data_IF_956409907202
#
_entry.id   IF_956409907202
#
_cell.length_a   1.000
_cell.length_b   1.000
_cell.length_c   1.000
_cell.angle_alpha   90.00
_cell.angle_beta   90.00
_cell.angle_gamma   90.00
#
_symmetry.space_group_name_H-M   'P 1'
#
loop_
_entity.id
_entity.type
_entity.pdbx_description
1 polymer ?
#
# COMPACT_ATOMS: atom_id res chain seq x y z
N UNK A 1 -5.65 3.81 2.03
CA UNK A 1 -4.71 2.70 1.78
C UNK A 1 -4.46 2.53 3.03
N UNK A 2 -3.52 3.54 4.07
CA UNK A 2 -3.41 2.96 5.60
C UNK A 2 -3.65 2.19 6.13
N UNK A 3 -5.46 1.79 6.20
CA UNK A 3 -6.02 0.59 6.96
C UNK A 3 -5.95 -0.82 5.96
N UNK A 4 -5.20 -0.49 5.01
CA UNK A 4 -4.90 -1.97 4.50
C UNK A 4 -3.88 -2.63 5.36
N UNK A 5 -2.97 -2.46 6.03
CA UNK A 5 -2.60 -3.41 7.19
C UNK A 5 -3.00 -4.33 7.98
N UNK A 6 -3.98 -3.53 8.83
CA UNK A 6 -5.16 -4.14 9.23
C UNK A 6 -5.95 -5.24 8.95
N UNK A 7 -6.43 -5.05 7.55
CA UNK A 7 -6.96 -5.60 6.98
C UNK A 7 -6.50 -7.30 6.37
N UNK A 8 -5.17 -7.14 5.66
CA UNK A 8 -4.27 -7.68 5.59
C UNK A 8 -3.95 -8.59 6.89
N UNK A 9 -3.39 -7.99 8.06
CA UNK A 9 -3.20 -9.12 9.50
C UNK A 9 -4.49 -9.87 9.82
N UNK A 10 -5.81 -9.60 9.60
CA UNK A 10 -6.96 -10.26 10.04
C UNK A 10 -7.27 -11.28 8.85
N UNK A 11 -6.91 -10.91 7.29
CA UNK A 11 -6.90 -11.88 6.57
C UNK A 11 -5.78 -13.24 6.60
N UNK A 12 -4.73 -12.34 7.09
CA UNK A 12 -3.68 -13.37 6.75
C UNK A 12 -3.99 -14.22 8.00
N UNK A 13 -4.58 -14.14 9.08
CA UNK A 13 -4.95 -14.97 9.83
C UNK A 13 -6.31 -16.03 9.52
N UNK A 14 -6.98 -15.68 8.82
CA UNK A 14 -7.97 -16.63 8.75
C UNK A 14 -7.14 -17.52 7.46
N UNK A 15 -6.31 -16.93 6.21
CA UNK A 15 -6.03 -17.84 4.90
C UNK A 15 -4.73 -17.98 5.26
N UNK A 16 -3.77 -17.67 6.06
CA UNK A 16 -2.44 -18.00 6.18
C UNK A 16 -1.84 -18.47 7.57
N UNK A 17 -2.06 -19.78 7.44
CA UNK A 17 -1.66 -20.99 8.81
C UNK A 17 -0.04 -20.28 9.14
N UNK A 18 0.69 -20.26 8.47
CA UNK A 18 2.14 -19.99 8.58
C UNK A 18 2.59 -18.80 8.95
N UNK A 19 2.21 -17.67 8.78
CA UNK A 19 2.20 -16.15 9.03
C UNK A 19 2.16 -16.32 10.81
N UNK A 20 2.70 -15.92 11.62
CA UNK A 20 2.78 -16.23 13.19
C UNK A 20 1.77 -15.50 13.71
N UNK A 21 1.29 -15.73 14.80
CA UNK A 21 0.79 -15.29 15.74
C UNK A 21 0.71 -13.59 15.63
N UNK A 22 -0.25 -12.28 15.14
CA UNK A 22 -0.40 -11.36 15.62
C UNK A 22 -0.37 -10.78 16.79
N UNK A 23 0.90 -10.22 17.42
CA UNK A 23 0.77 -9.73 19.23
C UNK A 23 -0.05 -8.66 18.92
N UNK A 24 0.26 -8.00 20.40
CA UNK A 24 -0.82 -6.50 20.57
C UNK A 24 -0.20 -5.79 20.22
N UNK A 25 1.78 -5.94 19.97
CA UNK A 25 2.27 -4.50 19.72
C UNK A 25 2.11 -4.44 17.96
N UNK A 26 1.35 -4.92 17.44
CA UNK A 26 0.82 -4.86 15.69
C UNK A 26 -0.40 -4.23 16.14
N UNK A 27 -1.32 -3.95 17.13
CA UNK A 27 -2.32 -3.66 17.27
C UNK A 27 -2.20 -2.09 17.83
N UNK A 28 -1.25 -1.83 18.53
CA UNK A 28 -0.65 -0.60 19.27
C UNK A 28 -0.09 0.18 18.33
N UNK A 29 0.85 -0.05 17.34
CA UNK A 29 1.45 0.10 16.52
C UNK A 29 0.59 0.68 15.14
N UNK A 30 -0.20 -0.23 15.05
CA UNK A 30 -1.50 0.14 13.88
C UNK A 30 -2.45 1.40 14.19
N UNK A 31 -2.68 1.78 15.93
CA UNK A 31 -3.80 2.83 16.47
C UNK A 31 -2.41 3.95 16.28
N UNK A 32 -0.99 4.00 16.99
CA UNK A 32 -0.24 4.86 16.98
C UNK A 32 -0.18 5.32 15.28
N UNK A 33 0.26 4.54 14.35
CA UNK A 33 0.47 4.96 13.01
C UNK A 33 -0.67 5.47 12.45
N UNK A 34 -1.88 5.21 12.14
CA UNK A 34 -2.73 5.76 12.13
C UNK A 34 -2.92 6.97 12.50
N UNK A 35 -2.74 7.38 14.23
CA UNK A 35 -2.87 8.75 14.68
C UNK A 35 -2.11 9.52 13.67
N UNK A 36 -0.91 8.92 13.40
CA UNK A 36 0.18 10.07 12.66
C UNK A 36 -0.08 10.42 11.38
N UNK A 37 -0.80 9.67 10.24
CA UNK A 37 -1.16 9.92 9.08
C UNK A 37 -2.70 10.60 9.35
N UNK A 38 -3.23 10.25 10.37
CA UNK A 38 -4.31 11.06 10.87
C UNK A 38 -4.00 12.35 10.81
N UNK A 39 -2.95 12.90 11.31
CA UNK A 39 -2.40 14.32 12.26
C UNK A 39 -1.74 15.21 10.47
N UNK A 40 -1.30 14.01 9.75
CA UNK A 40 -0.85 14.62 8.58
C UNK A 40 -1.89 14.74 7.55
N UNK A 41 -3.29 13.94 7.41
CA UNK A 41 -3.97 13.96 6.14
C UNK A 41 -4.44 15.27 6.67
N UNK A 42 -4.86 15.75 8.09
CA UNK A 42 -5.83 16.44 8.65
C UNK A 42 -4.89 18.33 8.40
N UNK A 43 -3.41 17.84 8.11
CA UNK A 43 -2.65 19.36 8.52
C UNK A 43 -3.29 20.64 7.43
N UNK A 44 -4.28 21.03 7.70
CA UNK A 44 -5.04 22.38 6.90
C UNK A 44 -6.26 22.00 5.91
N UNK A 45 -6.27 20.87 6.07
CA UNK A 45 -7.62 20.07 5.02
C UNK A 45 -9.13 20.42 5.87
N UNK A 46 -10.02 20.89 5.05
CA UNK A 46 -10.75 20.91 5.55
C UNK A 46 -11.59 19.57 5.41
N UNK A 47 -12.31 18.92 6.50
CA UNK A 47 -12.76 17.43 6.15
C UNK A 47 -14.23 17.34 5.80
N UNK A 48 -13.80 17.23 4.41
CA UNK A 48 -15.54 17.32 3.87
C UNK A 48 -15.52 15.78 3.22
N UNK A 49 -16.81 15.56 4.34
CA UNK A 49 -17.25 14.14 4.45
C UNK A 49 -18.10 13.55 3.40
N UNK A 50 -17.42 12.46 2.47
CA UNK A 50 -18.43 11.84 1.33
C UNK A 50 -17.94 10.13 1.77
N UNK A 51 -19.39 9.80 2.42
CA UNK A 51 -19.60 8.59 2.39
C UNK A 51 -19.54 7.58 1.29
N UNK A 52 -19.86 8.10 0.64
CA UNK A 52 -19.72 6.87 -0.74
C UNK A 52 -17.89 7.20 -1.24
N UNK A 53 -17.69 7.71 -1.39
CA UNK A 53 -15.98 8.21 -1.62
C UNK A 53 -15.25 7.44 -0.54
N UNK A 54 -15.54 7.49 0.77
CA UNK A 54 -14.90 7.15 1.80
C UNK A 54 -15.40 5.74 1.89
N UNK A 55 -16.43 5.14 1.50
CA UNK A 55 -16.64 3.90 1.73
C UNK A 55 -15.47 3.08 0.26
N UNK A 56 -15.84 3.24 -0.44
CA UNK A 56 -14.94 3.05 -2.00
C UNK A 56 -13.51 2.99 -1.37
N UNK A 57 -12.68 3.93 -0.59
CA UNK A 57 -11.66 4.07 -0.15
C UNK A 57 -11.35 3.14 0.79
N UNK A 58 -11.98 2.44 1.88
CA UNK A 58 -12.01 0.93 2.54
C UNK A 58 -11.83 0.03 1.73
N UNK A 59 -12.92 0.20 0.56
CA UNK A 59 -13.06 -1.06 -0.11
C UNK A 59 -11.74 -1.57 -0.81
N UNK A 60 -11.34 -0.32 -1.68
CA UNK A 60 -9.80 -0.68 -2.04
C UNK A 60 -9.06 -0.89 -0.85
N UNK A 61 -8.74 -0.69 0.12
CA UNK A 61 -7.79 -0.60 1.15
C UNK A 61 -8.29 -2.67 1.23
N UNK A 62 -8.91 -2.89 1.64
CA UNK A 62 -9.60 -4.29 1.91
C UNK A 62 -9.14 -5.07 0.80
N UNK A 63 -8.97 -4.77 -0.59
CA UNK A 63 -9.06 -5.72 -1.95
C UNK A 63 -7.64 -5.57 -2.11
N UNK A 64 -7.00 -4.45 -1.68
CA UNK A 64 -5.51 -4.79 -1.88
C UNK A 64 -4.55 -5.57 -0.67
N UNK A 65 -5.76 -5.29 0.41
CA UNK A 65 -5.16 -6.46 1.40
C UNK A 65 -5.81 -8.43 1.20
N UNK A 66 -6.65 -8.37 -0.04
CA UNK A 66 -6.93 -9.53 -0.25
C UNK A 66 -5.90 -10.10 -1.75
N UNK A 67 -5.79 -9.15 -2.59
CA UNK A 67 -4.14 -9.12 -3.67
C UNK A 67 -2.99 -9.82 -2.46
N UNK A 68 -2.09 -8.79 -1.22
CA UNK A 68 -1.52 -9.25 -0.78
C UNK A 68 -1.71 -10.99 -0.23
N UNK A 69 -2.34 -11.30 0.35
CA UNK A 69 -3.30 -12.83 1.01
C UNK A 69 -2.91 -13.35 -0.41
N UNK A 70 -3.28 -13.30 -1.33
CA UNK A 70 -3.35 -14.34 -2.61
C UNK A 70 -2.15 -14.25 -3.46
N UNK A 71 -1.03 -13.37 -3.46
CA UNK A 71 -0.04 -13.23 -3.44
C UNK A 71 1.10 -13.71 -3.17
N UNK A 72 0.56 -14.05 -1.36
CA UNK A 72 1.85 -14.48 -0.56
C UNK A 72 1.51 -16.28 -1.09
N UNK A 73 0.17 -16.24 -0.95
CA UNK A 73 -0.42 -17.77 -0.79
C UNK A 73 0.53 -18.27 -2.30
N UNK A 74 0.15 -17.56 -3.89
CA UNK A 74 0.73 -18.21 -4.46
C UNK A 74 2.23 -18.39 -4.65
N UNK A 75 2.66 -17.38 -3.86
CA UNK A 75 3.88 -17.62 -3.96
C UNK A 75 4.93 -18.89 -2.96
N UNK A 76 4.00 -19.21 -2.27
CA UNK A 76 4.09 -20.97 -1.90
C UNK A 76 4.14 -21.71 -2.32
N UNK A 77 3.77 -21.89 -3.66
CA UNK A 77 3.73 -23.16 -4.43
C UNK A 77 5.09 -22.70 -5.29
N UNK A 78 6.21 -22.09 -5.51
CA UNK A 78 7.34 -21.80 -5.46
C UNK A 78 7.53 -20.98 -7.12
N UNK A 79 6.46 -20.20 -7.58
CA UNK A 79 5.98 -19.55 -8.69
C UNK A 79 6.82 -18.32 -8.95
N UNK A 80 7.35 -18.18 -10.16
CA UNK A 80 8.46 -16.60 -10.15
C UNK A 80 7.82 -15.45 -9.84
N UNK A 81 8.03 -14.61 -9.56
CA UNK A 81 7.66 -13.42 -8.95
C UNK A 81 7.35 -13.00 -9.95
N UNK A 82 8.08 -12.57 -11.04
CA UNK A 82 7.90 -11.86 -12.79
C UNK A 82 7.14 -12.24 -13.36
N UNK A 83 7.01 -13.90 -13.16
CA UNK A 83 5.58 -14.62 -14.21
C UNK A 83 4.38 -14.75 -13.56
N UNK A 84 4.34 -14.28 -12.28
CA UNK A 84 2.99 -13.93 -11.17
C UNK A 84 2.28 -12.82 -11.56
N UNK A 85 3.11 -12.08 -11.73
CA UNK A 85 3.20 -10.16 -11.84
C UNK A 85 2.37 -10.31 -13.21
N UNK A 86 3.42 -10.91 -14.04
CA UNK A 86 2.78 -10.56 -15.24
C UNK A 86 1.91 -11.58 -15.52
N UNK A 87 1.16 -12.75 -15.56
CA UNK A 87 0.00 -13.04 -15.31
C UNK A 87 -1.06 -12.23 -14.77
N UNK A 88 -1.11 -11.88 -13.38
CA UNK A 88 -1.85 -10.91 -13.04
C UNK A 88 -2.29 -9.64 -13.79
N UNK A 89 -1.09 -9.29 -14.22
CA UNK A 89 -1.46 -7.86 -15.30
C UNK A 89 -2.55 -8.27 -16.50
N UNK A 90 -1.94 -9.13 -16.91
CA UNK A 90 -2.82 -9.96 -18.42
C UNK A 90 -4.37 -9.91 -18.40
N UNK A 91 -4.45 -10.45 -16.84
CA UNK A 91 -5.87 -10.54 -16.89
C UNK A 91 -6.50 -9.50 -16.14
N UNK A 92 -5.56 -8.66 -14.95
CA UNK A 92 -6.15 -7.70 -14.82
C UNK A 92 -6.74 -6.62 -15.80
N UNK A 93 -5.69 -6.89 -17.51
CA UNK A 93 -6.22 -5.58 -18.57
C UNK A 93 -7.05 -6.23 -19.21
N UNK A 94 -7.42 -7.72 -19.58
CA UNK A 94 -8.49 -8.65 -19.83
C UNK A 94 -9.72 -8.10 -19.36
N UNK A 95 -9.96 -8.42 -17.64
CA UNK A 95 -11.04 -7.72 -17.02
C UNK A 95 -11.55 -6.36 -17.15
N UNK A 96 -10.09 -5.21 -17.58
CA UNK A 96 -10.34 -4.17 -17.29
C UNK A 96 -11.35 -3.29 -18.97
N UNK A 97 -10.83 -4.29 -20.15
CA UNK A 97 -11.36 -4.10 -20.96
C UNK A 97 -13.12 -3.94 -21.23
N UNK A 98 -13.80 -4.08 -21.09
CA UNK A 98 -15.14 -4.40 -20.88
C UNK A 98 -15.56 -3.25 -19.71
N UNK A 99 -14.52 -2.74 -19.18
CA UNK A 99 -14.58 -1.66 -17.98
C UNK A 99 -14.95 -0.44 -18.73
N UNK A 100 -13.78 -0.40 -19.94
CA UNK A 100 -13.85 1.09 -20.66
C UNK A 100 -14.81 0.88 -21.37
N UNK A 101 -15.98 -0.04 -21.88
CA UNK A 101 -17.16 0.41 -22.67
C UNK A 101 -17.94 1.09 -21.49
N UNK A 102 -18.19 0.50 -20.74
CA UNK A 102 -19.10 0.93 -19.68
C UNK A 102 -18.88 2.52 -18.91
N UNK A 103 -17.96 2.71 -18.86
CA UNK A 103 -17.52 4.20 -18.66
C UNK A 103 -17.34 5.25 -19.80
N UNK A 104 -17.96 4.58 -21.23
CA UNK A 104 -17.26 5.55 -22.21
C UNK A 104 -15.87 5.92 -22.50
N UNK A 105 -15.08 5.43 -22.02
CA UNK A 105 -13.59 5.62 -22.50
C UNK A 105 -13.44 6.14 -23.80
N UNK A 106 -12.89 7.30 -23.80
CA UNK A 106 -12.79 8.02 -25.12
C UNK A 106 -10.94 7.77 -25.55
N UNK A 107 -10.83 7.32 -26.42
CA UNK A 107 -8.72 6.84 -26.51
C UNK A 107 -8.59 8.52 -27.44
N UNK A 108 -8.18 9.64 -26.83
CA UNK A 108 -7.95 10.91 -27.38
C UNK A 108 -6.07 10.20 -28.16
N UNK A 109 -5.91 9.97 -29.39
CA UNK A 109 -4.58 9.68 -29.65
C UNK A 109 -3.56 11.20 -29.53
N UNK A 110 -4.22 11.67 -29.77
CA UNK A 110 -3.76 13.74 -29.93
C UNK A 110 -3.15 13.65 -28.60
N UNK A 111 -3.14 13.11 -27.49
CA UNK A 111 -2.74 13.48 -26.68
C UNK A 111 -1.11 13.12 -26.23
N UNK A 112 -1.41 11.75 -26.98
CA UNK A 112 0.20 11.26 -27.48
C UNK A 112 1.18 11.63 -27.93
N UNK A 113 0.94 12.81 -28.53
CA UNK A 113 1.70 14.06 -29.52
C UNK A 113 2.67 14.74 -28.48
N UNK A 114 1.75 15.19 -27.18
CA UNK A 114 2.40 15.77 -25.87
C UNK A 114 3.81 14.84 -25.06
N UNK A 115 4.97 15.24 -25.60
CA UNK A 115 6.11 14.65 -24.95
C UNK A 115 5.71 14.31 -23.23
N UNK A 116 4.85 14.96 -22.35
CA UNK A 116 5.13 15.43 -21.32
C UNK A 116 4.04 14.15 -21.14
N UNK A 117 2.81 14.42 -21.49
CA UNK A 117 1.89 12.81 -21.61
C UNK A 117 2.29 11.67 -21.39
N UNK A 118 3.16 11.70 -22.70
CA UNK A 118 4.08 10.19 -22.62
C UNK A 118 4.73 10.18 -22.17
N UNK A 119 5.59 11.07 -21.41
CA UNK A 119 6.26 9.94 -20.19
C UNK A 119 5.96 10.04 -19.06
N UNK A 120 4.87 10.86 -18.60
CA UNK A 120 3.83 10.52 -17.54
C UNK A 120 3.02 9.11 -17.59
N UNK A 121 2.64 8.50 -18.91
CA UNK A 121 2.19 7.23 -19.12
C UNK A 121 3.63 6.32 -19.35
N UNK A 122 4.63 6.64 -19.57
CA UNK A 122 5.71 6.05 -19.44
C UNK A 122 5.89 5.34 -17.62
N UNK A 123 6.45 6.79 -17.10
CA UNK A 123 6.51 6.41 -15.57
C UNK A 123 5.42 5.72 -15.30
N UNK A 124 4.40 6.03 -15.39
CA UNK A 124 3.05 5.00 -14.51
C UNK A 124 2.92 3.71 -15.07
N UNK A 125 3.58 3.30 -16.36
CA UNK A 125 3.33 1.85 -16.81
C UNK A 125 4.50 1.14 -16.24
N UNK A 126 5.59 1.99 -16.40
CA UNK A 126 7.07 1.37 -16.07
C UNK A 126 7.54 0.97 -14.68
N UNK A 127 7.20 2.19 -14.10
CA UNK A 127 7.87 2.60 -12.85
C UNK A 127 6.77 2.36 -11.57
N UNK A 128 5.75 3.04 -11.70
CA UNK A 128 4.51 2.97 -10.98
C UNK A 128 3.63 1.87 -10.99
N UNK A 129 3.53 1.07 -12.17
CA UNK A 129 2.87 -0.27 -12.29
C UNK A 129 4.19 -1.64 -12.40
N UNK A 130 4.45 -1.92 -12.99
CA UNK A 130 5.42 -2.71 -13.61
C UNK A 130 6.34 -2.89 -12.00
N UNK A 131 7.28 -2.20 -11.94
CA UNK A 131 8.78 -2.14 -11.22
C UNK A 131 8.07 -2.51 -9.68
N UNK A 132 7.00 -1.03 -9.21
CA UNK A 132 6.48 -1.39 -7.84
C UNK A 132 5.53 -2.72 -8.11
N UNK A 133 5.01 -3.09 -8.64
CA UNK A 133 4.55 -4.24 -8.36
C UNK A 133 5.33 -5.66 -8.02
N UNK A 134 6.42 -5.65 -8.97
CA UNK A 134 7.64 -6.55 -8.96
C UNK A 134 8.23 -6.64 -7.39
N UNK A 135 8.66 -5.42 -7.04
CA UNK A 135 9.30 -4.92 -6.00
C UNK A 135 8.26 -5.38 -4.50
N UNK A 136 6.62 -4.90 -4.80
CA UNK A 136 5.71 -5.62 -3.80
C UNK A 136 5.61 -6.96 -4.08
N UNK A 137 5.51 -7.49 -4.68
CA UNK A 137 5.63 -9.00 -5.16
C UNK A 137 6.42 -9.67 -4.18
N UNK A 138 7.67 -9.32 -4.61
CA UNK A 138 9.02 -10.12 -3.68
C UNK A 138 8.65 -9.51 -2.55
N UNK A 139 8.90 -8.80 -1.75
CA UNK A 139 8.67 -8.08 -0.70
C UNK A 139 7.34 -8.92 -0.06
N UNK A 140 6.16 -9.52 -0.43
CA UNK A 140 5.59 -9.88 -0.16
C UNK A 140 6.34 -11.79 0.05
N UNK A 141 6.32 -11.96 -0.93
CA UNK A 141 7.35 -13.56 -1.15
C UNK A 141 8.46 -13.34 0.09
N UNK A 142 9.46 -13.00 0.54
CA UNK A 142 10.72 -12.76 1.38
C UNK A 142 10.00 -12.26 2.94
N UNK A 143 9.39 -11.21 2.77
CA UNK A 143 9.46 -10.77 4.55
C UNK A 143 7.58 -11.60 5.09
N UNK A 144 6.82 -11.63 3.92
CA UNK A 144 5.21 -12.21 4.56
C UNK A 144 4.48 -11.01 3.94
N UNK A 145 3.07 -10.68 4.10
CA UNK A 145 2.06 -10.55 3.52
C UNK A 145 1.85 -9.04 4.77
N UNK A 146 1.74 -9.35 5.76
CA UNK A 146 1.37 -8.63 7.29
C UNK A 146 2.68 -7.72 7.40
N UNK A 147 3.98 -8.15 7.34
CA UNK A 147 5.07 -7.48 7.43
C UNK A 147 5.06 -5.97 6.23
N UNK A 148 5.07 -6.69 4.84
CA UNK A 148 4.89 -5.63 3.52
C UNK A 148 3.93 -4.55 4.14
N UNK A 149 3.10 -4.87 4.07
CA UNK A 149 1.63 -3.96 4.47
C UNK A 149 2.06 -2.80 5.25
N UNK A 150 2.96 -3.42 6.42
CA UNK A 150 3.02 -2.13 7.19
C UNK A 150 3.82 -1.17 7.10
N UNK A 151 4.69 -1.45 6.20
CA UNK A 151 5.41 -0.82 5.42
C UNK A 151 4.68 0.55 4.37
N UNK A 152 3.60 0.10 4.16
CA UNK A 152 2.53 1.34 4.01
C UNK A 152 2.16 2.73 4.57
N UNK A 153 2.90 2.32 5.86
CA UNK A 153 3.06 3.90 6.69
C UNK A 153 3.75 4.57 6.50
N UNK A 154 4.85 3.85 5.54
CA UNK A 154 6.03 5.17 5.10
C UNK A 154 5.65 5.63 3.98
N UNK A 155 4.48 5.92 3.50
CA UNK A 155 4.28 6.29 2.21
C UNK A 155 3.45 7.82 2.97
N UNK A 156 2.87 7.97 3.34
CA UNK A 156 2.91 9.51 3.68
C UNK A 156 4.07 10.39 4.74
N UNK A 157 4.75 9.75 5.18
CA UNK A 157 6.64 10.23 5.43
C UNK A 157 7.07 10.53 3.91
N UNK A 158 7.56 9.52 3.75
CA UNK A 158 7.87 9.98 1.82
C UNK A 158 7.39 11.23 1.42
N UNK A 159 5.84 11.27 1.37
CA UNK A 159 5.13 11.94 0.52
C UNK A 159 5.56 13.68 1.01
N UNK A 160 5.59 13.47 2.89
CA UNK A 160 5.74 14.90 3.79
C UNK A 160 7.15 15.41 2.92
N UNK A 161 8.22 14.13 2.96
CA UNK A 161 9.37 14.76 2.73
C UNK A 161 9.89 14.85 1.50
N UNK A 162 8.93 14.76 0.28
CA UNK A 162 9.30 14.92 -1.27
C UNK A 162 8.18 16.54 -1.96
N UNK A 163 7.01 16.52 -0.59
CA UNK A 163 6.48 17.46 -0.62
C UNK A 163 8.06 19.45 -0.22
N UNK A 164 8.31 18.83 0.73
CA UNK A 164 9.15 20.09 1.12
C UNK A 164 10.01 19.99 0.03
N UNK A 165 10.67 18.91 -0.30
CA UNK A 165 11.99 19.27 -1.08
C UNK A 165 11.53 19.63 -2.17
N UNK A 166 10.35 19.03 -3.16
CA UNK A 166 10.26 19.28 -4.80
C UNK A 166 9.57 20.73 -4.65
N UNK A 167 8.01 20.51 -4.03
CA UNK A 167 7.14 21.81 -4.09
C UNK A 167 7.53 22.82 -3.02
N UNK A 168 8.63 22.80 -1.90
CA UNK A 168 9.03 23.84 -1.11
C UNK A 168 7.87 24.51 -0.24
N UNK A 169 6.91 23.20 0.22
CA UNK A 169 6.10 23.57 1.22
C UNK A 169 6.29 23.68 2.29
N UNK A 170 5.87 24.82 3.24
CA UNK A 170 6.19 25.02 4.46
C UNK A 170 6.15 23.41 5.24
N UNK A 171 6.81 23.39 6.71
CA UNK A 171 6.58 22.49 7.24
C UNK A 171 5.94 22.69 8.64
N UNK A 172 5.27 22.12 8.80
CA UNK A 172 4.17 22.54 10.05
C UNK A 172 4.27 21.42 10.97
N UNK A 173 4.17 22.31 12.17
CA UNK A 173 4.40 21.15 13.57
C UNK A 173 3.78 19.86 13.68
N UNK A 174 2.73 20.13 13.13
CA UNK A 174 1.54 18.77 12.89
C UNK A 174 1.75 17.45 11.97
N UNK A 175 2.53 18.65 10.45
CA UNK A 175 3.12 17.41 9.61
C UNK A 175 4.28 16.47 10.46
N UNK A 176 5.07 17.27 11.70
CA UNK A 176 6.78 16.92 11.58
C UNK A 176 5.95 15.72 12.88
N UNK A 177 5.00 16.23 13.85
CA UNK A 177 4.38 15.09 14.86
C UNK A 177 3.70 13.49 14.10
N UNK A 178 2.98 14.32 13.36
CA UNK A 178 2.29 12.98 12.87
C UNK A 178 3.05 12.20 11.73
N UNK A 179 4.39 12.49 11.17
CA UNK A 179 5.48 12.06 10.63
C UNK A 179 5.94 10.84 11.65
N UNK A 180 6.90 11.19 13.09
CA UNK A 180 6.68 11.01 13.79
C UNK A 180 5.89 9.90 14.59
N UNK A 181 5.09 9.94 14.88
CA UNK A 181 3.91 8.98 15.31
C UNK A 181 3.76 7.82 13.94
N UNK A 182 3.49 8.10 12.86
CA UNK A 182 3.90 7.41 11.90
C UNK A 182 4.94 6.28 11.98
N UNK A 183 6.06 6.61 11.81
CA UNK A 183 7.05 5.69 12.01
C UNK A 183 7.29 5.34 13.43
N UNK A 184 7.20 5.84 14.44
CA UNK A 184 7.06 4.86 15.74
C UNK A 184 5.62 4.09 15.39
N UNK A 185 5.01 4.40 15.33
CA UNK A 185 3.84 2.98 14.83
C UNK A 185 4.29 1.96 13.98
N UNK A 186 5.20 2.49 12.83
CA UNK A 186 5.77 1.79 12.13
C UNK A 186 6.90 0.37 12.72
N UNK A 187 7.96 1.07 13.41
CA UNK A 187 8.38 0.61 14.86
C UNK A 187 7.59 -0.26 15.64
N UNK A 188 6.99 -0.22 16.29
CA UNK A 188 5.87 -0.64 17.35
C UNK A 188 5.45 -1.91 16.63
N UNK A 189 4.75 -1.75 15.43
CA UNK A 189 4.02 -2.83 14.77
C UNK A 189 5.04 -3.95 14.42
N UNK A 190 6.46 -3.71 13.97
CA UNK A 190 7.63 -5.08 13.87
C UNK A 190 8.22 -5.04 15.04
N UNK A 191 8.02 -4.38 16.43
CA UNK A 191 8.49 -4.77 17.35
C UNK A 191 8.02 -5.86 17.72
N UNK A 192 8.92 -7.38 17.16
CA UNK A 192 9.05 -8.49 18.01
C UNK A 192 9.96 -8.61 19.02
N UNK A 193 9.30 -8.51 20.48
CA UNK A 193 10.30 -8.77 21.35
C UNK A 193 11.29 -9.61 21.57
N UNK A 194 12.34 -9.41 21.85
CA UNK A 194 12.94 -10.88 21.63
C UNK A 194 12.76 -11.51 23.14
N UNK A 195 11.52 -12.43 23.04
CA UNK A 195 11.99 -13.43 23.79
C UNK A 195 10.93 -14.64 23.41
N UNK A 196 12.04 -15.63 22.54
CA UNK A 196 11.52 -17.21 22.66
C UNK A 196 12.50 -17.44 21.47
N UNK A 197 13.54 -17.65 21.26
CA UNK A 197 14.81 -18.03 20.78
C UNK A 197 15.73 -18.85 21.40
N UNK A 198 15.01 -20.03 22.35
CA UNK A 198 15.93 -21.38 22.56
C UNK A 198 14.97 -21.96 22.96
N UNK A 199 14.49 -22.98 22.34
CA UNK A 199 14.68 -24.19 23.27
C UNK A 199 14.09 -25.04 21.70
N UNK A 200 15.00 -25.95 21.70
CA UNK A 200 15.32 -27.23 20.93
C UNK A 200 14.30 -27.72 19.33
#
# INVERSE_FOLDING_TARGET
ISVAPFFTAILSRLFLKSEGKLRANFFIGFVVAMAGVALISFNGSKLELNPVGDLLAVLAAFVWACYSILTRKISSFGCPVILTTRRTFFYGILFMVPALFLFDFEVRLERFADVTHLLNILYLGLEASALCFVTWNLAVKVLGAVKTSVYIYMVPVITVVTSVLVLKEPVTWVSVMGTVLAVAGLFLSEYNGKGSGNSE
#
